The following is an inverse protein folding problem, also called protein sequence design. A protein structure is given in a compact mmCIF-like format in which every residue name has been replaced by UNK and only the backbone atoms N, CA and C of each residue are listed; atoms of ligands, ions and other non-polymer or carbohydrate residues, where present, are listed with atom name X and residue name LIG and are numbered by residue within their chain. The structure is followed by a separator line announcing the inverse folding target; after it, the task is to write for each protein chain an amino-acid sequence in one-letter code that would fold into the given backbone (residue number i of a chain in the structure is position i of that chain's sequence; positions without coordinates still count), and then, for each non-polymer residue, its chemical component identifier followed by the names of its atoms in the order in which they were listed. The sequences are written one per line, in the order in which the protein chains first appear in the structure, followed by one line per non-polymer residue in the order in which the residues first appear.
data_IF_043233718607
#
_entry.id   IF_043233718607
#
_cell.length_a   1.000
_cell.length_b   1.000
_cell.length_c   1.000
_cell.angle_alpha   90.00
_cell.angle_beta   90.00
_cell.angle_gamma   90.00
#
_symmetry.space_group_name_H-M   'P 1'
#
loop_
_entity.id
_entity.type
_entity.pdbx_description
1 polymer ?
#
# COMPACT_ATOMS: atom_id res chain seq x y z
N UNK A 1 5.24 -10.61 -9.11
CA UNK A 1 5.33 -10.07 -7.79
C UNK A 1 4.31 -9.20 -6.98
N UNK A 2 3.73 -8.40 -7.53
CA UNK A 2 2.55 -8.19 -6.54
C UNK A 2 1.20 -9.25 -5.96
N UNK A 3 0.91 -9.92 -7.00
CA UNK A 3 0.08 -10.97 -6.48
C UNK A 3 0.68 -11.37 -4.99
N UNK A 4 1.94 -11.68 -5.26
CA UNK A 4 2.76 -12.77 -4.42
C UNK A 4 2.98 -11.43 -2.31
N UNK A 5 2.61 -10.11 -2.81
CA UNK A 5 2.81 -9.28 -1.84
C UNK A 5 1.28 -9.73 -1.51
N UNK A 6 0.40 -9.52 -2.54
CA UNK A 6 -1.40 -9.40 -1.42
C UNK A 6 -1.00 -10.98 -0.80
N UNK A 7 -1.08 -12.12 -1.31
CA UNK A 7 -0.76 -13.25 -1.02
C UNK A 7 -0.28 -13.36 0.74
N UNK A 8 1.44 -12.56 0.90
CA UNK A 8 1.65 -12.64 2.01
C UNK A 8 0.74 -12.00 2.92
N UNK A 9 0.05 -10.51 3.06
CA UNK A 9 -0.52 -10.13 3.46
C UNK A 9 -1.28 -10.76 4.15
N UNK A 10 -2.68 -11.60 2.70
CA UNK A 10 -3.48 -12.26 3.45
C UNK A 10 -2.99 -13.46 4.66
N UNK A 11 -2.13 -13.84 4.38
CA UNK A 11 -1.14 -15.00 5.25
C UNK A 11 -1.07 -14.53 6.30
N UNK A 12 -0.25 -13.17 6.71
CA UNK A 12 0.32 -12.78 7.74
C UNK A 12 -1.36 -12.67 8.27
N UNK A 13 -1.83 -11.96 7.90
CA UNK A 13 -3.24 -11.33 8.80
C UNK A 13 -3.78 -12.90 9.19
N UNK A 14 -4.09 -13.69 8.34
CA UNK A 14 -4.69 -14.85 8.53
C UNK A 14 -3.89 -15.47 9.72
N UNK A 15 -2.65 -15.74 9.98
CA UNK A 15 -1.91 -16.23 11.32
C UNK A 15 -1.40 -15.46 12.35
N UNK A 16 -1.68 -14.11 12.09
CA UNK A 16 -1.28 -13.37 13.28
C UNK A 16 -2.81 -12.98 13.87
N UNK A 17 -3.84 -13.01 13.17
CA UNK A 17 -5.09 -12.62 13.64
C UNK A 17 -5.50 -13.44 14.81
N UNK A 18 -4.60 -14.48 15.43
CA UNK A 18 -5.08 -15.32 16.74
C UNK A 18 -4.06 -15.38 17.61
N UNK A 19 -2.33 -14.92 17.36
CA UNK A 19 -1.38 -14.92 18.01
C UNK A 19 -1.35 -14.45 19.16
N UNK A 20 -2.12 -13.41 19.43
CA UNK A 20 -1.99 -12.67 21.50
C UNK A 20 -3.82 -13.18 21.57
N UNK A 21 -4.42 -14.52 20.97
CA UNK A 21 -5.65 -14.75 21.58
C UNK A 21 -6.69 -14.26 21.60
N UNK A 22 -8.06 -14.19 22.18
CA UNK A 22 -9.21 -13.02 22.01
C UNK A 22 -9.35 -11.96 21.91
N UNK A 23 -7.67 -11.11 22.35
CA UNK A 23 -7.96 -9.48 21.98
C UNK A 23 -8.53 -8.86 21.15
N UNK A 24 -9.50 -7.87 21.43
CA UNK A 24 -9.92 -7.20 20.14
C UNK A 24 -8.47 -6.53 19.45
N UNK A 25 -9.12 -6.31 17.99
CA UNK A 25 -8.06 -5.52 16.63
C UNK A 25 -7.56 -4.30 16.83
N UNK A 26 -8.65 -3.60 17.40
CA UNK A 26 -8.60 -2.14 18.14
C UNK A 26 -7.44 -2.05 19.56
N UNK A 27 -7.19 -3.15 20.30
CA UNK A 27 -6.31 -2.53 21.42
C UNK A 27 -7.40 -1.69 22.39
N UNK A 28 -8.53 -1.83 22.85
CA UNK A 28 -9.13 -1.21 24.33
C UNK A 28 -8.23 -0.92 25.17
N UNK A 29 -7.99 0.23 25.54
CA UNK A 29 -6.97 0.59 26.90
C UNK A 29 -8.19 0.20 28.23
N UNK A 30 -9.33 -0.11 28.21
CA UNK A 30 -10.41 -1.15 29.32
C UNK A 30 -10.49 -1.95 29.21
N UNK A 31 -9.79 -3.02 28.17
CA UNK A 31 -9.84 -4.69 27.81
C UNK A 31 -9.03 -5.19 29.06
N UNK A 32 -9.04 -6.48 29.50
CA UNK A 32 -8.90 -7.05 30.77
C UNK A 32 -7.46 -7.60 30.18
N UNK A 33 -6.34 -6.81 29.99
CA UNK A 33 -5.04 -7.69 29.60
C UNK A 33 -4.67 -8.15 30.85
N UNK A 34 -3.90 -9.41 30.95
CA UNK A 34 -3.56 -10.02 31.56
C UNK A 34 -2.21 -10.11 32.26
N UNK A 35 -1.57 -9.01 31.10
CA UNK A 35 0.01 -8.82 30.87
C UNK A 35 -0.06 -7.74 30.21
N UNK A 36 0.55 -6.53 30.85
CA UNK A 36 0.94 -5.25 30.46
C UNK A 36 1.86 -5.27 29.02
N UNK A 37 2.90 -6.11 28.78
CA UNK A 37 3.38 -6.51 27.60
C UNK A 37 2.25 -7.39 26.38
N UNK A 38 0.64 -7.81 26.53
CA UNK A 38 -0.31 -7.94 25.83
C UNK A 38 -0.84 -6.65 25.04
N UNK A 39 -0.67 -5.82 25.76
CA UNK A 39 -1.35 -5.01 25.41
C UNK A 39 -0.77 -3.87 24.42
N UNK A 40 0.91 -4.12 24.62
CA UNK A 40 1.95 -3.54 23.86
C UNK A 40 2.29 -4.55 22.32
N UNK A 41 2.14 -6.04 22.57
CA UNK A 41 1.97 -6.66 22.25
C UNK A 41 0.75 -6.82 20.56
N UNK A 42 -0.35 -5.92 21.65
CA UNK A 42 -1.57 -6.04 20.17
C UNK A 42 -1.52 -4.62 19.56
N UNK A 43 -0.52 -3.68 19.99
CA UNK A 43 -0.39 -2.38 19.39
C UNK A 43 0.36 -2.74 18.32
N UNK A 44 1.24 -3.63 18.18
CA UNK A 44 2.68 -3.47 17.36
C UNK A 44 1.44 -4.11 15.95
N UNK A 45 0.56 -5.28 16.49
CA UNK A 45 -0.13 -6.69 15.48
C UNK A 45 -0.69 -5.02 14.59
N UNK A 46 -1.07 -4.25 15.26
CA UNK A 46 -2.33 -3.22 14.54
C UNK A 46 -1.44 -2.45 14.05
N UNK A 47 -0.42 -2.12 14.36
CA UNK A 47 0.47 -0.99 13.63
C UNK A 47 1.10 -1.88 12.22
N UNK A 48 1.47 -2.96 12.59
CA UNK A 48 2.22 -4.09 11.15
C UNK A 48 0.93 -4.00 9.94
N UNK A 49 -0.37 -4.22 10.39
CA UNK A 49 -1.52 -4.43 9.20
C UNK A 49 -1.86 -3.31 9.40
N UNK A 50 -1.89 -2.16 9.96
CA UNK A 50 -2.12 -0.77 9.36
C UNK A 50 -1.53 -0.49 7.93
N UNK A 51 0.13 -0.78 8.19
CA UNK A 51 1.38 -0.52 8.00
C UNK A 51 0.99 -1.35 6.38
N UNK A 52 1.25 -2.21 6.58
CA UNK A 52 0.69 -3.49 5.19
C UNK A 52 -0.46 -2.78 4.39
N UNK A 53 -1.41 -2.91 4.98
CA UNK A 53 -2.51 -2.81 4.22
C UNK A 53 -3.30 -1.31 3.45
N UNK A 54 -2.38 -0.53 3.99
CA UNK A 54 -1.95 0.94 3.62
C UNK A 54 -0.96 1.00 1.99
N UNK A 55 0.12 -0.20 2.14
CA UNK A 55 0.68 -0.04 1.47
C UNK A 55 0.40 -1.01 0.51
N UNK A 56 -0.52 -1.93 0.46
CA UNK A 56 -1.04 -2.61 -0.19
C UNK A 56 -2.44 -2.32 -1.32
N UNK A 57 -3.19 -1.05 -0.47
CA UNK A 57 -3.99 -0.25 -1.29
C UNK A 57 -3.61 1.10 -2.02
N UNK A 58 -2.58 1.77 -1.40
CA UNK A 58 -1.47 2.30 -2.67
C UNK A 58 -0.89 1.41 -4.05
N UNK A 59 -0.46 0.21 -3.86
CA UNK A 59 -0.51 -0.61 -4.83
C UNK A 59 -1.41 -0.65 -5.63
N UNK A 60 -2.35 -1.16 -4.76
CA UNK A 60 -4.10 -1.52 -5.68
C UNK A 60 -4.29 -0.13 -6.85
N UNK A 61 -4.31 0.76 -5.92
CA UNK A 61 -4.46 2.33 -6.55
C UNK A 61 -3.53 2.50 -7.84
N UNK A 62 -2.41 1.85 -7.57
CA UNK A 62 -1.44 2.62 -8.43
C UNK A 62 -1.61 2.04 -9.54
N UNK A 63 -1.61 0.45 -9.28
CA UNK A 63 -2.07 -0.73 -10.85
C UNK A 63 -3.39 -0.17 -11.71
N UNK A 64 -4.33 0.33 -11.03
CA UNK A 64 -5.81 0.67 -11.51
C UNK A 64 -5.45 2.13 -11.85
N UNK A 65 -4.81 2.96 -11.94
CA UNK A 65 -4.62 4.43 -12.30
C UNK A 65 -3.38 3.82 -13.35
N UNK A 66 -2.48 3.07 -13.58
CA UNK A 66 -1.69 2.55 -14.79
C UNK A 66 -2.44 1.91 -15.82
N UNK A 67 -3.68 0.72 -15.23
CA UNK A 67 -4.23 0.03 -16.26
C UNK A 67 -5.69 0.73 -16.79
N UNK A 68 -5.64 2.25 -16.38
CA UNK A 68 -6.89 3.01 -16.72
C UNK A 68 -6.11 4.17 -17.88
N UNK A 69 -5.03 3.91 -17.66
CA UNK A 69 -4.12 5.08 -18.83
C UNK A 69 -4.61 6.16 -17.83
N UNK A 70 -4.39 6.90 -16.23
CA UNK A 70 -4.62 7.81 -15.71
C UNK A 70 -3.48 8.41 -15.79
N UNK A 71 -2.47 7.61 -15.42
CA UNK A 71 -0.73 7.78 -15.29
C UNK A 71 -0.32 7.96 -16.97
N UNK A 72 0.25 8.99 -17.24
CA UNK A 72 1.30 8.97 -18.55
C UNK A 72 2.29 7.78 -18.74
N UNK A 73 2.16 6.86 -19.68
CA UNK A 73 3.21 6.47 -20.03
C UNK A 73 4.55 6.76 -20.72
N UNK A 74 5.99 6.02 -20.64
CA UNK A 74 6.68 6.69 -21.05
C UNK A 74 6.54 6.83 -22.27
N UNK A 75 6.14 6.41 -23.30
CA UNK A 75 5.53 6.43 -24.58
C UNK A 75 4.95 7.84 -24.86
N UNK A 76 3.98 8.25 -23.77
CA UNK A 76 3.38 10.01 -23.78
C UNK A 76 4.18 10.85 -23.40
N UNK A 77 5.25 10.41 -22.69
CA UNK A 77 6.11 11.22 -21.74
C UNK A 77 7.47 11.73 -22.91
N UNK A 78 7.95 10.43 -24.04
CA UNK A 78 8.62 10.21 -25.31
C UNK A 78 7.75 11.33 -26.23
N UNK A 79 6.84 11.25 -26.83
CA UNK A 79 6.37 11.62 -27.69
C UNK A 79 5.90 13.58 -27.37
N UNK A 80 5.57 13.57 -26.14
CA UNK A 80 5.41 15.24 -25.52
C UNK A 80 6.52 16.05 -25.54
N UNK A 81 7.58 15.22 -25.26
CA UNK A 81 9.14 16.08 -25.65
C UNK A 81 9.25 15.91 -27.25
N UNK A 82 9.01 15.07 -27.80
CA UNK A 82 9.06 15.50 -29.24
C UNK A 82 8.52 16.69 -29.59
N UNK A 83 7.28 16.06 -29.64
CA UNK A 83 6.34 18.11 -30.24
C UNK A 83 6.92 18.86 -29.72
N UNK A 84 7.63 19.00 -28.21
CA UNK A 84 7.97 20.43 -27.83
C UNK A 84 9.69 20.13 -28.57
N UNK A 85 10.00 19.48 -28.81
CA UNK A 85 11.46 19.97 -29.58
C UNK A 85 10.95 20.24 -30.67
N UNK A 86 10.27 20.23 -31.66
CA UNK A 86 9.92 20.13 -32.82
C UNK A 86 9.31 22.26 -33.20
N UNK A 87 8.53 22.17 -32.15
CA UNK A 87 7.81 23.03 -31.74
C UNK A 87 8.42 24.58 -31.92
N UNK A 88 9.64 24.58 -30.56
CA UNK A 88 10.61 25.31 -30.53
C UNK A 88 11.13 25.38 -31.52
N UNK A 89 11.63 24.63 -32.59
CA UNK A 89 12.69 24.73 -33.99
C UNK A 89 11.84 25.67 -35.11
N UNK A 90 10.48 25.48 -35.01
CA UNK A 90 9.34 25.88 -35.50
C UNK A 90 8.92 27.46 -35.35
N UNK A 91 9.07 27.61 -34.30
CA UNK A 91 8.83 28.93 -33.55
C UNK A 91 10.18 29.64 -33.55
N UNK A 92 11.63 29.49 -32.91
CA UNK A 92 12.78 29.61 -33.87
C UNK A 92 13.41 30.09 -34.96
N UNK A 93 12.47 29.92 -36.01
CA UNK A 93 13.06 30.33 -37.82
C UNK A 93 12.34 31.17 -38.06
#
# INVERSE_FOLDING_TARGET
MVIVWIAISVFYTYFTKNDIGDIPSNCPPDYPYSEPKLRLACIMRTANYVIMWTYTSLLIIFLISVLSGVLPQEEDMKKKGKDFNIKTVVEGV
#
